data_IF_267176764908
#
_entry.id   IF_267176764908
#
_cell.length_a   1.000
_cell.length_b   1.000
_cell.length_c   1.000
_cell.angle_alpha   90.00
_cell.angle_beta   90.00
_cell.angle_gamma   90.00
#
_symmetry.space_group_name_H-M   'P 1'
#
loop_
_entity.id
_entity.type
_entity.pdbx_description
1 polymer ?
#
# COMPACT_ATOMS: atom_id res chain seq x y z
N UNK A 1 31.19 12.38 -12.08
CA UNK A 1 30.29 10.99 -13.03
C UNK A 1 29.98 10.29 -12.26
N UNK A 2 28.99 10.15 -11.21
CA UNK A 2 27.93 9.25 -10.45
C UNK A 2 27.88 7.89 -11.30
N UNK A 3 28.12 7.07 -10.18
CA UNK A 3 27.90 5.42 -10.54
C UNK A 3 26.83 4.55 -9.91
N UNK A 4 25.37 4.88 -10.62
CA UNK A 4 24.44 3.93 -10.52
C UNK A 4 24.69 2.52 -10.15
N UNK A 5 24.46 2.02 -8.68
CA UNK A 5 24.90 0.76 -8.23
C UNK A 5 23.06 -0.27 -8.71
N UNK A 6 23.35 -0.69 -9.45
CA UNK A 6 22.35 -1.73 -9.69
C UNK A 6 22.25 -2.62 -8.73
N UNK A 7 21.17 -2.73 -7.56
CA UNK A 7 20.94 -4.40 -6.95
C UNK A 7 20.38 -5.15 -8.23
N UNK A 8 21.40 -6.07 -8.52
CA UNK A 8 20.78 -7.57 -8.74
C UNK A 8 20.87 -8.43 -7.23
N UNK A 9 19.96 -9.00 -7.08
CA UNK A 9 19.67 -10.12 -5.90
C UNK A 9 19.44 -11.22 -6.88
N UNK A 10 20.18 -12.40 -6.54
CA UNK A 10 20.44 -13.80 -6.99
C UNK A 10 19.32 -14.59 -6.57
N UNK A 11 18.92 -15.21 -7.65
CA UNK A 11 17.60 -16.43 -6.69
C UNK A 11 18.45 -17.86 -7.93
N UNK A 12 19.37 -18.68 -7.31
CA UNK A 12 19.92 -19.92 -7.50
C UNK A 12 20.02 -20.40 -5.86
N UNK A 13 19.11 -21.85 -5.16
CA UNK A 13 18.74 -22.90 -6.11
C UNK A 13 17.70 -23.81 -4.95
N UNK A 14 16.75 -23.97 -5.04
CA UNK A 14 15.99 -25.18 -4.25
C UNK A 14 14.87 -25.63 -5.06
N UNK A 15 14.82 -27.14 -5.57
CA UNK A 15 13.29 -28.06 -5.66
C UNK A 15 12.50 -27.59 -6.60
N UNK A 16 12.73 -28.20 -7.33
CA UNK A 16 11.27 -29.30 -8.45
C UNK A 16 10.14 -29.23 -7.60
N UNK A 17 9.44 -28.67 -7.47
CA UNK A 17 7.76 -29.07 -7.48
C UNK A 17 6.82 -28.21 -7.81
N UNK A 18 5.87 -28.94 -8.66
CA UNK A 18 5.18 -28.31 -9.65
C UNK A 18 3.74 -27.79 -9.49
N UNK A 19 3.47 -26.91 -10.66
CA UNK A 19 1.61 -26.48 -10.27
C UNK A 19 1.27 -25.36 -9.19
N UNK A 20 1.42 -24.20 -9.40
CA UNK A 20 0.73 -23.13 -8.26
C UNK A 20 0.82 -21.80 -8.03
N UNK A 21 -0.32 -21.00 -8.47
CA UNK A 21 -0.42 -19.08 -8.79
C UNK A 21 0.52 -18.72 -6.54
N UNK A 22 1.45 -18.46 -7.31
CA UNK A 22 2.23 -17.58 -6.00
C UNK A 22 1.08 -16.18 -5.74
N UNK A 23 0.27 -16.66 -4.49
CA UNK A 23 0.00 -15.44 -3.70
C UNK A 23 1.32 -14.92 -3.01
N UNK A 24 1.20 -13.53 -3.57
CA UNK A 24 1.94 -12.75 -2.51
C UNK A 24 1.36 -12.25 -1.64
N UNK A 25 2.03 -12.98 -0.38
CA UNK A 25 1.59 -12.82 0.52
C UNK A 25 2.80 -12.13 1.32
N UNK A 26 2.36 -10.61 1.61
CA UNK A 26 3.36 -9.53 2.36
C UNK A 26 3.64 -10.53 3.92
N UNK A 27 4.10 -11.41 4.19
CA UNK A 27 4.26 -11.37 5.53
C UNK A 27 5.76 -10.91 5.75
N UNK A 28 5.95 -10.02 7.01
CA UNK A 28 6.75 -9.47 7.45
C UNK A 28 7.01 -9.68 8.77
N UNK A 29 7.91 -10.81 9.39
CA UNK A 29 7.86 -11.21 10.38
C UNK A 29 9.65 -10.75 11.15
N UNK A 30 9.24 -10.45 12.57
CA UNK A 30 9.96 -9.90 13.50
C UNK A 30 11.51 -10.46 13.66
N UNK A 31 12.33 -9.43 14.11
CA UNK A 31 13.53 -9.64 14.98
C UNK A 31 13.58 -8.66 16.10
N UNK A 32 13.99 -7.79 17.13
CA UNK A 32 14.37 -8.45 18.24
C UNK A 32 15.60 -7.05 18.25
N UNK A 33 15.12 -5.87 18.92
CA UNK A 33 15.57 -4.35 19.45
C UNK A 33 17.68 -4.43 19.74
N UNK A 34 17.91 -3.11 20.32
CA UNK A 34 19.05 -2.94 21.13
C UNK A 34 18.75 -1.22 21.43
N UNK A 35 18.43 -0.85 22.99
CA UNK A 35 18.21 -0.01 23.40
C UNK A 35 19.45 1.37 23.20
N UNK A 36 19.15 2.34 23.28
CA UNK A 36 20.44 3.58 23.36
C UNK A 36 19.38 4.83 23.49
N UNK A 37 19.27 5.25 24.21
CA UNK A 37 18.37 6.67 24.02
C UNK A 37 19.05 8.57 24.02
N UNK A 38 18.07 9.05 23.60
CA UNK A 38 18.50 10.24 23.12
C UNK A 38 17.37 10.86 23.68
N UNK A 39 17.29 12.61 23.88
CA UNK A 39 15.99 13.05 24.42
C UNK A 39 14.98 13.76 23.60
N UNK A 40 13.79 14.49 24.69
CA UNK A 40 12.92 14.56 24.50
C UNK A 40 12.30 15.89 23.45
N UNK A 41 11.59 15.48 22.30
CA UNK A 41 11.04 15.90 21.37
C UNK A 41 9.56 15.88 21.63
N UNK A 42 8.43 16.87 22.39
CA UNK A 42 7.20 16.81 21.73
C UNK A 42 6.54 15.32 21.95
N UNK A 43 6.44 14.67 22.64
CA UNK A 43 5.26 13.44 22.40
C UNK A 43 4.36 14.13 23.01
N UNK A 44 3.80 14.53 22.17
CA UNK A 44 2.04 14.98 22.32
C UNK A 44 1.03 13.72 22.18
N UNK A 45 1.30 13.44 23.28
CA UNK A 45 -0.63 12.65 23.68
C UNK A 45 -0.37 11.06 23.17
N UNK A 46 0.73 10.06 23.83
CA UNK A 46 0.36 8.98 24.21
C UNK A 46 0.01 8.29 25.21
N UNK A 47 -1.39 8.62 25.59
CA UNK A 47 -2.08 8.00 26.73
C UNK A 47 -3.76 7.89 26.27
N UNK A 48 -4.10 7.62 25.67
CA UNK A 48 -5.47 7.10 25.44
C UNK A 48 -5.70 5.78 24.87
N UNK A 49 -6.23 4.58 25.06
CA UNK A 49 -6.64 3.48 24.24
C UNK A 49 -7.99 4.10 23.57
N UNK A 50 -7.47 4.48 22.26
CA UNK A 50 -8.77 5.18 21.19
C UNK A 50 -8.79 4.04 20.21
N UNK A 51 -9.48 3.17 20.46
CA UNK A 51 -10.54 2.39 19.34
C UNK A 51 -11.16 3.52 18.40
N UNK A 52 -11.59 4.37 18.77
CA UNK A 52 -11.65 5.47 17.74
C UNK A 52 -10.48 5.85 16.73
N UNK A 53 -11.70 6.05 15.61
CA UNK A 53 -10.34 6.72 14.18
C UNK A 53 -10.19 8.48 14.63
N UNK A 54 -9.44 8.40 15.10
CA UNK A 54 -8.84 10.30 15.27
C UNK A 54 -9.27 11.16 14.05
N UNK A 55 -10.05 12.15 14.61
CA UNK A 55 -10.88 13.30 14.23
C UNK A 55 -10.10 13.86 13.03
N UNK A 56 -9.27 14.67 13.44
CA UNK A 56 -7.87 14.83 12.26
C UNK A 56 -7.60 13.48 10.77
N UNK A 57 -7.58 12.36 11.28
CA UNK A 57 -7.57 10.98 10.43
C UNK A 57 -8.62 11.16 9.34
N UNK A 58 -10.08 11.36 10.05
CA UNK A 58 -11.34 10.72 9.60
C UNK A 58 -11.46 11.33 8.50
N UNK A 59 -11.82 10.50 7.09
CA UNK A 59 -11.60 11.25 5.85
C UNK A 59 -11.06 10.07 4.70
N UNK A 60 -11.13 11.13 3.71
CA UNK A 60 -10.78 9.51 2.44
C UNK A 60 -8.68 10.89 2.43
N UNK A 61 -8.35 9.58 1.81
CA UNK A 61 -6.75 9.90 2.18
C UNK A 61 -6.15 9.05 0.61
N UNK A 62 -5.29 9.42 -0.56
CA UNK A 62 -4.61 8.71 -1.66
C UNK A 62 -3.42 8.80 -1.43
N UNK A 63 -2.33 8.04 -1.22
CA UNK A 63 -1.22 7.83 -1.96
C UNK A 63 -0.96 7.13 -2.88
N UNK A 64 0.49 7.69 -3.40
CA UNK A 64 0.12 7.40 -4.74
C UNK A 64 0.03 7.72 -6.61
N UNK A 65 0.27 7.53 -7.16
CA UNK A 65 0.11 8.31 -8.76
C UNK A 65 -0.63 7.34 -9.75
N UNK A 66 -1.75 7.56 -10.63
CA UNK A 66 -1.56 6.71 -11.79
C UNK A 66 -1.40 7.27 -12.60
N UNK A 67 -0.71 7.54 -13.52
CA UNK A 67 -0.62 8.34 -14.94
C UNK A 67 -1.87 7.69 -15.73
N UNK A 68 -2.73 8.62 -15.68
CA UNK A 68 -3.66 8.64 -16.89
C UNK A 68 -3.48 9.27 -18.33
N UNK A 69 -2.13 9.84 -18.63
CA UNK A 69 -1.66 10.19 -19.93
C UNK A 69 -1.27 8.75 -20.61
N UNK A 70 -2.00 8.15 -21.73
CA UNK A 70 -1.19 7.41 -22.60
C UNK A 70 -0.66 7.69 -23.34
N UNK A 71 0.30 6.98 -23.00
CA UNK A 71 1.87 6.70 -23.91
C UNK A 71 1.20 6.20 -25.79
N UNK A 72 2.07 6.90 -26.19
CA UNK A 72 2.01 6.54 -28.15
C UNK A 72 3.38 5.68 -28.21
N UNK A 73 3.46 4.90 -29.28
CA UNK A 73 4.52 4.46 -29.68
C UNK A 73 5.01 5.29 -30.36
N UNK A 74 6.70 5.75 -30.67
CA UNK A 74 7.04 7.13 -31.83
C UNK A 74 6.70 6.10 -32.91
N UNK A 75 7.24 4.83 -33.17
CA UNK A 75 7.38 3.83 -34.45
C UNK A 75 6.07 3.71 -35.24
N UNK A 76 5.17 2.90 -34.34
CA UNK A 76 3.95 2.14 -34.74
C UNK A 76 2.67 3.26 -34.59
N UNK A 77 2.25 4.51 -33.81
CA UNK A 77 1.57 5.35 -33.51
C UNK A 77 0.56 4.76 -32.94
N UNK A 78 1.11 3.64 -32.43
CA UNK A 78 -0.08 2.60 -31.58
C UNK A 78 0.02 3.61 -30.32
N UNK A 79 -1.85 3.61 -29.38
CA UNK A 79 -2.09 3.91 -28.45
C UNK A 79 -1.36 2.67 -26.96
N UNK A 80 -0.54 2.63 -26.68
CA UNK A 80 -0.09 1.60 -25.45
C UNK A 80 -0.51 2.22 -23.93
N UNK A 81 -1.56 2.59 -23.59
CA UNK A 81 -2.22 3.39 -22.93
C UNK A 81 -1.80 3.78 -21.36
N UNK A 82 -2.76 3.92 -20.21
CA UNK A 82 -2.08 4.61 -19.63
C UNK A 82 -0.77 4.08 -18.91
N UNK A 83 0.22 4.59 -18.30
CA UNK A 83 1.76 4.52 -17.94
C UNK A 83 1.67 3.18 -16.53
N UNK A 84 2.46 2.76 -15.91
CA UNK A 84 3.08 2.10 -14.83
C UNK A 84 2.41 2.64 -13.07
N UNK A 85 1.80 2.48 -13.02
CA UNK A 85 1.33 3.64 -11.33
C UNK A 85 1.11 2.75 -9.94
N UNK A 86 0.66 3.50 -8.77
CA UNK A 86 0.49 2.57 -7.88
C UNK A 86 -0.65 3.70 -7.05
N UNK A 87 -1.55 3.25 -6.73
CA UNK A 87 -2.55 3.98 -5.71
C UNK A 87 -3.01 3.21 -4.48
N UNK A 88 -3.14 4.18 -3.41
CA UNK A 88 -3.84 3.80 -2.53
C UNK A 88 -4.76 4.73 -2.09
N UNK A 89 -5.87 4.53 -1.62
CA UNK A 89 -7.21 5.06 -1.23
C UNK A 89 -7.43 4.58 0.00
N UNK A 90 -7.52 5.16 1.23
CA UNK A 90 -8.40 4.99 2.34
C UNK A 90 -9.10 5.19 2.50
N UNK A 91 -10.27 5.37 3.07
CA UNK A 91 -11.36 6.22 3.62
C UNK A 91 -11.60 5.46 5.11
N UNK A 92 -11.37 6.21 6.22
CA UNK A 92 -11.86 6.05 7.74
C UNK A 92 -12.97 6.40 8.04
N UNK A 93 -13.91 5.89 8.48
CA UNK A 93 -15.03 6.76 8.91
C UNK A 93 -14.99 7.21 10.72
N UNK A 94 -15.48 7.86 11.15
CA UNK A 94 -15.88 8.48 12.78
C UNK A 94 -16.15 6.82 13.35
N UNK A 95 -16.92 6.02 12.84
CA UNK A 95 -17.77 5.14 13.30
C UNK A 95 -16.86 4.11 13.57
N UNK A 96 -15.07 3.92 13.31
CA UNK A 96 -14.28 2.99 13.19
C UNK A 96 -14.58 1.99 11.86
N UNK A 97 -15.06 2.68 10.88
CA UNK A 97 -15.32 1.40 9.77
C UNK A 97 -14.24 2.15 8.54
N UNK A 98 -13.73 1.21 8.18
CA UNK A 98 -12.33 1.69 6.58
C UNK A 98 -13.32 1.13 5.29
N UNK A 99 -12.80 1.67 4.32
CA UNK A 99 -12.40 1.29 2.80
C UNK A 99 -11.08 1.31 2.53
N UNK A 100 -10.52 0.47 1.92
CA UNK A 100 -8.96 0.43 1.11
C UNK A 100 -9.31 -0.47 -0.33
N UNK A 101 -9.02 0.84 -1.15
CA UNK A 101 -8.74 0.43 -2.70
C UNK A 101 -6.99 0.52 -2.96
N UNK A 102 -6.49 -0.60 -3.38
CA UNK A 102 -4.72 -1.18 -3.64
C UNK A 102 -5.60 -0.98 -5.11
N UNK A 103 -4.61 -0.32 -6.05
CA UNK A 103 -4.96 -0.28 -7.36
C UNK A 103 -3.37 -0.04 -8.01
N UNK A 104 -3.06 -1.57 -8.69
CA UNK A 104 -1.46 -1.53 -9.48
C UNK A 104 -1.48 -1.48 -10.66
N UNK A 105 -0.94 -0.72 -11.30
CA UNK A 105 -0.56 -0.92 -13.00
C UNK A 105 0.56 -1.19 -13.38
N UNK A 106 1.11 -2.11 -14.16
CA UNK A 106 1.86 -2.07 -15.01
C UNK A 106 1.90 -1.92 -16.61
N UNK A 107 3.15 -1.25 -17.45
CA UNK A 107 2.75 -1.36 -18.63
C UNK A 107 4.36 -1.96 -19.25
N UNK A 108 4.87 -2.39 -19.75
CA UNK A 108 6.03 -2.71 -20.24
C UNK A 108 5.78 -3.64 -21.65
N UNK A 109 6.63 -3.03 -22.22
CA UNK A 109 6.14 -3.00 -24.16
C UNK A 109 5.27 -3.24 -24.45
N UNK A 110 4.47 -2.84 -24.09
CA UNK A 110 2.48 -3.10 -24.51
C UNK A 110 1.61 -4.06 -23.48
N UNK A 111 2.68 -4.91 -23.16
CA UNK A 111 1.76 -5.70 -21.85
C UNK A 111 1.84 -4.82 -20.48
N UNK A 112 0.70 -4.66 -20.60
CA UNK A 112 -0.18 -4.25 -19.31
C UNK A 112 -0.90 -5.32 -18.51
N UNK A 113 -0.54 -5.10 -17.36
CA UNK A 113 -0.94 -6.10 -16.22
C UNK A 113 -2.14 -4.94 -15.13
N UNK A 114 -3.05 -5.60 -14.39
CA UNK A 114 -3.33 -4.52 -13.56
C UNK A 114 -3.48 -5.57 -12.71
N UNK A 115 -4.06 -4.93 -10.69
CA UNK A 115 -4.25 -5.61 -9.77
C UNK A 115 -5.12 -4.45 -8.81
N UNK A 116 -6.43 -5.00 -8.55
CA UNK A 116 -6.90 -4.23 -7.54
C UNK A 116 -7.14 -5.23 -6.14
N UNK A 117 -7.38 -4.40 -5.21
CA UNK A 117 -7.66 -5.14 -3.90
C UNK A 117 -8.46 -3.74 -3.41
N UNK A 118 -9.46 -4.54 -2.75
CA UNK A 118 -10.80 -3.60 -2.45
C UNK A 118 -10.97 -4.30 -1.08
N UNK A 119 -10.98 -3.56 0.03
CA UNK A 119 -11.24 -4.29 1.53
C UNK A 119 -12.12 -3.19 2.23
N UNK A 120 -13.13 -3.66 2.74
CA UNK A 120 -13.76 -3.03 3.85
C UNK A 120 -13.93 -3.59 5.28
N UNK A 121 -14.43 -3.02 5.99
CA UNK A 121 -14.20 -3.38 7.66
C UNK A 121 -14.12 -2.44 8.21
N UNK A 122 -13.14 -2.72 9.49
CA UNK A 122 -13.36 -2.13 11.05
C UNK A 122 -11.56 -1.91 11.31
N UNK A 123 -11.04 -0.61 11.23
CA UNK A 123 -10.36 -0.08 11.67
C UNK A 123 -10.08 0.36 13.49
N UNK A 124 -8.86 0.11 13.49
CA UNK A 124 -8.82 0.32 15.34
C UNK A 124 -7.30 1.04 15.22
N UNK A 125 -7.43 2.59 16.22
CA UNK A 125 -6.17 3.32 15.89
C UNK A 125 -5.34 2.69 17.71
N UNK A 126 -4.12 3.44 17.90
CA UNK A 126 -3.51 3.17 18.98
C UNK A 126 -2.15 3.09 18.84
N UNK A 127 -1.44 3.80 19.69
CA UNK A 127 0.18 4.20 19.92
C UNK A 127 0.33 4.41 18.83
N UNK A 128 0.18 4.78 17.97
CA UNK A 128 0.80 5.32 16.54
C UNK A 128 0.78 4.40 15.76
N UNK A 129 0.00 3.59 15.63
CA UNK A 129 -0.78 2.20 14.91
C UNK A 129 -1.86 2.96 14.34
N UNK A 130 -2.30 2.19 13.34
CA UNK A 130 -4.00 1.23 13.27
C UNK A 130 -4.12 -0.09 12.57
N UNK A 131 -4.87 -0.85 13.15
CA UNK A 131 -4.81 -1.98 12.54
C UNK A 131 -6.46 -2.29 11.71
N UNK A 132 -6.37 -2.40 10.25
CA UNK A 132 -7.22 -2.94 9.18
C UNK A 132 -7.68 -4.43 9.72
N UNK A 133 -9.07 -4.30 9.98
CA UNK A 133 -9.59 -6.16 10.49
C UNK A 133 -10.67 -6.17 9.07
N UNK A 134 -10.41 -6.50 8.01
CA UNK A 134 -11.20 -6.79 6.89
C UNK A 134 -12.42 -7.45 6.75
N UNK A 135 -13.47 -7.19 6.51
CA UNK A 135 -14.81 -8.08 6.78
C UNK A 135 -15.64 -8.50 5.56
N UNK A 136 -15.40 -7.23 4.40
CA UNK A 136 -15.16 -8.19 2.74
C UNK A 136 -14.20 -7.78 2.43
N UNK A 137 -13.80 -8.32 1.05
CA UNK A 137 -12.83 -8.05 0.19
C UNK A 137 -13.02 -8.66 -1.25
N UNK A 138 -12.16 -7.91 -2.15
CA UNK A 138 -12.46 -8.28 -3.69
C UNK A 138 -10.84 -7.73 -3.83
N UNK A 139 -10.54 -9.28 -4.84
CA UNK A 139 -9.26 -8.92 -5.66
C UNK A 139 -9.97 -9.20 -7.57
N UNK A 140 -9.29 -8.48 -8.47
CA UNK A 140 -9.23 -8.53 -9.47
C UNK A 140 -8.03 -8.47 -10.47
N UNK A 141 -7.95 -9.16 -11.09
CA UNK A 141 -6.19 -9.13 -12.18
C UNK A 141 -6.81 -8.78 -13.15
N UNK A 142 -6.67 -8.22 -14.25
CA UNK A 142 -6.31 -7.89 -15.74
C UNK A 142 -5.29 -7.81 -16.39
N UNK A 143 -5.30 -8.59 -17.56
CA UNK A 143 -4.07 -9.26 -18.25
C UNK A 143 -4.26 -9.00 -19.84
N UNK A 144 -3.92 -7.83 -20.52
CA UNK A 144 -4.20 -7.51 -22.41
C UNK A 144 -3.30 -8.84 -22.92
N UNK A 145 -2.60 -9.83 -22.33
CA UNK A 145 -2.05 -10.56 -23.15
C UNK A 145 -2.32 -12.34 -22.99
N UNK A 146 -2.47 -12.16 -21.68
CA UNK A 146 -2.51 -13.34 -21.14
C UNK A 146 -4.28 -13.27 -20.32
N UNK A 147 -5.21 -14.23 -21.27
CA UNK A 147 -6.46 -14.01 -20.53
C UNK A 147 -6.95 -15.04 -19.78
N UNK A 148 -5.91 -16.24 -19.61
CA UNK A 148 -5.91 -16.68 -18.32
C UNK A 148 -5.54 -16.34 -16.92
N UNK A 149 -4.55 -15.39 -17.08
CA UNK A 149 -4.24 -14.71 -15.66
C UNK A 149 -5.46 -13.77 -15.04
N UNK A 150 -6.70 -13.63 -16.30
CA UNK A 150 -7.68 -12.41 -15.83
C UNK A 150 -8.87 -13.02 -14.32
N UNK A 151 -8.60 -12.60 -14.25
CA UNK A 151 -9.78 -13.17 -12.57
C UNK A 151 -10.20 -12.36 -11.65
N UNK A 152 -11.71 -12.45 -10.94
CA UNK A 152 -12.34 -11.85 -10.42
C UNK A 152 -12.64 -12.41 -8.93
N UNK A 153 -12.37 -12.34 -7.98
CA UNK A 153 -12.93 -13.29 -7.15
C UNK A 153 -12.52 -12.61 -5.21
N UNK A 154 -13.99 -12.84 -4.98
CA UNK A 154 -14.19 -12.30 -3.40
C UNK A 154 -12.98 -12.63 -2.56
N UNK A 155 -12.26 -12.49 -1.44
CA UNK A 155 -11.37 -12.63 -0.45
C UNK A 155 -11.77 -14.15 -0.05
N UNK A 156 -11.32 -14.89 0.24
CA UNK A 156 -11.82 -15.87 1.46
C UNK A 156 -11.96 -16.30 2.59
N UNK A 157 -12.53 -16.88 3.31
CA UNK A 157 -12.31 -16.46 4.86
C UNK A 157 -11.11 -16.63 5.64
N UNK A 158 -9.75 -17.15 5.43
CA UNK A 158 -8.29 -17.10 5.85
C UNK A 158 -7.87 -15.47 5.23
N UNK A 159 -8.07 -15.27 3.73
CA UNK A 159 -7.21 -14.04 3.52
C UNK A 159 -8.01 -12.53 4.69
N UNK A 160 -9.90 -13.01 4.84
CA UNK A 160 -10.74 -12.06 5.44
C UNK A 160 -9.86 -11.56 6.94
N UNK A 161 -9.11 -13.12 7.74
CA UNK A 161 -8.81 -13.02 8.75
C UNK A 161 -7.25 -12.58 9.24
N UNK A 162 -6.76 -11.65 7.96
CA UNK A 162 -5.53 -11.35 7.86
C UNK A 162 -5.67 -9.56 8.20
N UNK A 163 -5.59 -9.30 9.81
CA UNK A 163 -4.89 -8.26 10.39
C UNK A 163 -3.75 -7.17 9.69
N UNK A 164 -3.82 -6.13 9.10
CA UNK A 164 -2.89 -5.28 8.76
C UNK A 164 -2.61 -4.45 9.43
N UNK A 165 -1.43 -4.25 10.14
CA UNK A 165 -0.80 -2.89 10.99
C UNK A 165 -0.21 -2.26 10.36
N UNK A 166 -0.66 -0.77 9.92
CA UNK A 166 -0.09 0.02 9.93
C UNK A 166 0.26 1.31 10.64
N UNK A 167 1.62 1.76 10.53
CA UNK A 167 1.95 2.88 11.12
C UNK A 167 1.68 4.56 10.58
N UNK A 168 1.43 5.11 11.67
CA UNK A 168 0.86 6.91 11.07
C UNK A 168 1.31 7.47 12.35
N UNK A 169 1.58 8.57 11.13
CA UNK A 169 1.89 9.97 12.40
C UNK A 169 1.65 11.14 11.19
N UNK A 170 1.44 12.34 12.09
CA UNK A 170 1.75 13.81 11.24
C UNK A 170 3.14 14.09 11.74
N UNK A 171 3.70 14.56 10.21
CA UNK A 171 4.78 14.88 10.28
C UNK A 171 5.09 15.90 9.74
N UNK A 172 5.77 17.32 10.04
CA UNK A 172 5.92 18.56 9.33
C UNK A 172 6.88 18.80 8.50
N UNK A 173 7.11 18.62 7.18
CA UNK A 173 7.79 18.89 6.39
C UNK A 173 8.83 19.52 6.07
N UNK A 174 10.15 20.06 6.50
CA UNK A 174 10.92 20.95 6.70
C UNK A 174 11.29 21.96 5.55
N UNK A 175 10.90 21.18 4.38
CA UNK A 175 11.58 22.35 3.21
C UNK A 175 10.02 23.15 2.71
N UNK A 176 8.45 23.02 3.30
CA UNK A 176 7.34 23.48 3.14
C UNK A 176 6.99 24.32 4.20
N UNK A 177 7.30 23.16 5.52
CA UNK A 177 6.26 23.69 6.79
C UNK A 177 5.52 23.04 7.18
N UNK A 178 4.65 22.79 6.20
CA UNK A 178 3.90 22.24 6.10
C UNK A 178 3.30 20.99 6.85
N UNK A 179 2.22 20.46 7.76
CA UNK A 179 2.23 19.11 7.96
C UNK A 179 1.36 17.67 7.36
N UNK A 180 1.98 16.86 6.71
CA UNK A 180 1.80 15.75 6.33
C UNK A 180 1.37 14.39 7.06
N UNK A 181 -0.01 14.14 6.54
CA UNK A 181 -0.23 12.71 7.62
C UNK A 181 0.96 11.50 6.41
N UNK A 182 1.26 11.04 7.48
CA UNK A 182 2.21 9.45 7.15
C UNK A 182 1.79 8.27 7.63
N UNK A 183 1.84 7.71 6.69
CA UNK A 183 1.38 5.98 6.75
C UNK A 183 2.68 4.80 6.22
N UNK A 184 2.43 3.81 6.96
CA UNK A 184 2.78 2.67 5.89
C UNK A 184 3.82 1.30 7.14
N UNK A 185 4.07 0.59 6.72
CA UNK A 185 4.21 -0.65 7.30
C UNK A 185 5.41 -0.83 8.14
N UNK A 186 6.59 -0.12 7.71
CA UNK A 186 7.52 0.32 8.89
C UNK A 186 7.99 1.95 8.76
N UNK A 187 8.88 1.87 9.87
CA UNK A 187 9.38 3.35 10.55
C UNK A 187 9.89 3.51 9.03
N UNK A 188 11.08 3.12 8.11
CA UNK A 188 11.11 3.07 6.67
C UNK A 188 10.91 3.29 5.98
N UNK A 189 9.23 2.39 5.59
CA UNK A 189 8.84 2.71 4.39
C UNK A 189 7.66 3.40 5.09
N UNK A 190 7.29 4.78 5.37
CA UNK A 190 6.16 5.74 5.75
C UNK A 190 6.25 6.52 4.43
N UNK A 191 4.69 6.69 3.82
CA UNK A 191 4.50 7.47 2.79
C UNK A 191 3.72 8.71 3.06
N UNK A 192 3.63 9.66 2.15
CA UNK A 192 2.80 11.23 2.14
C UNK A 192 1.36 10.80 1.84
N UNK A 193 0.19 11.07 2.35
CA UNK A 193 -0.92 10.50 2.10
C UNK A 193 -1.22 12.04 2.04
N UNK A 194 -2.30 12.37 0.89
CA UNK A 194 -3.31 13.63 0.96
C UNK A 194 -4.78 13.34 1.10
N UNK A 195 -4.59 14.24 0.76
CA UNK A 195 -6.71 14.66 1.19
C UNK A 195 -7.03 14.33 -0.11
N UNK A 196 -8.13 13.12 -0.34
CA UNK A 196 -9.10 13.16 -1.26
C UNK A 196 -10.17 13.41 -1.31
N UNK A 197 -10.69 14.56 -2.54
CA UNK A 197 -11.88 14.99 -2.57
C UNK A 197 -13.25 14.17 -2.43
#
# INVERSE_FOLDING_TARGET
MATISVWRRNWKTAGRFGRGCAVLAAGLGLVGGVAGGLPAAHAQGLNAKSSAVPADIAGKWKWGTISFSSEVDVYSGRNLGPRSGIVIFFTFEKSGKYNMVFYAQTLNYGWQSQTWSLHEGTVTFGNGTFTLRPTKGKYKVADNRVKRNNYERPMTAEELKQNTVYLWRWEKNPSDGKTYLKIGPSEQSLSHFQRAE
#
